data_IF_736472447760
#
_entry.id   IF_736472447760
#
_cell.length_a   1.000
_cell.length_b   1.000
_cell.length_c   1.000
_cell.angle_alpha   90.00
_cell.angle_beta   90.00
_cell.angle_gamma   90.00
#
_symmetry.space_group_name_H-M   'P 1'
#
loop_
_entity.id
_entity.type
_entity.pdbx_description
1 polymer ?
#
# COMPACT_ATOMS: atom_id res chain seq x y z
N UNK A 1 -10.50 16.88 -21.33
CA UNK A 1 -10.84 17.27 -19.87
C UNK A 1 -10.76 16.20 -19.07
N UNK A 2 -9.72 16.77 -18.44
CA UNK A 2 -9.40 15.43 -16.90
C UNK A 2 -10.80 15.61 -16.45
N UNK A 3 -11.67 14.53 -16.03
CA UNK A 3 -12.56 14.67 -14.76
C UNK A 3 -12.01 13.98 -13.82
N UNK A 4 -11.54 15.54 -12.92
CA UNK A 4 -11.12 15.63 -11.42
C UNK A 4 -12.60 14.80 -10.57
N UNK A 5 -12.67 13.41 -10.27
CA UNK A 5 -13.26 12.48 -9.53
C UNK A 5 -13.16 13.56 -8.32
N UNK A 6 -14.46 14.49 -7.72
CA UNK A 6 -14.29 14.86 -6.19
C UNK A 6 -14.17 14.14 -5.09
N UNK A 7 -13.66 13.49 -4.95
CA UNK A 7 -13.39 12.63 -3.90
C UNK A 7 -14.21 13.75 -2.57
N UNK A 8 -15.15 12.86 -1.92
CA UNK A 8 -15.73 13.14 -0.76
C UNK A 8 -15.36 14.38 0.26
N UNK A 9 -15.61 15.32 0.90
CA UNK A 9 -15.16 16.00 1.69
C UNK A 9 -14.63 15.20 2.99
N UNK A 10 -14.83 14.09 3.17
CA UNK A 10 -14.33 13.47 4.43
C UNK A 10 -13.04 12.45 3.46
N UNK A 11 -12.62 12.68 2.97
CA UNK A 11 -11.01 12.51 2.00
C UNK A 11 -10.39 13.54 2.58
N UNK A 12 -10.36 14.59 3.61
CA UNK A 12 -9.47 15.42 4.10
C UNK A 12 -9.20 14.56 5.09
N UNK A 13 -7.79 14.67 5.30
CA UNK A 13 -7.31 14.40 6.92
C UNK A 13 -8.01 14.82 8.23
N UNK A 14 -7.80 13.78 9.07
CA UNK A 14 -8.98 13.91 9.99
C UNK A 14 -9.93 14.24 10.34
N UNK A 15 -10.75 13.96 8.48
CA UNK A 15 -12.08 14.07 8.71
C UNK A 15 -13.12 12.88 8.94
N UNK A 16 -13.72 13.47 10.02
CA UNK A 16 -14.93 12.49 10.60
C UNK A 16 -15.42 11.45 9.54
N UNK A 17 -15.94 9.89 9.58
CA UNK A 17 -16.74 9.46 8.79
C UNK A 17 -17.85 9.93 8.14
N UNK A 18 -18.21 9.98 6.93
CA UNK A 18 -19.41 10.36 6.25
C UNK A 18 -21.10 9.68 6.95
N UNK A 19 -22.09 10.55 7.64
CA UNK A 19 -23.18 9.80 7.91
C UNK A 19 -24.04 9.42 6.70
N UNK A 20 -23.50 9.46 5.66
CA UNK A 20 -24.21 8.99 4.39
C UNK A 20 -22.51 9.15 3.15
N UNK A 21 -22.80 7.41 2.45
CA UNK A 21 -22.08 7.37 1.47
C UNK A 21 -22.26 7.89 -0.15
N UNK A 22 -21.40 8.41 -0.72
CA UNK A 22 -22.08 8.47 -1.91
C UNK A 22 -22.05 7.40 -3.18
N UNK A 23 -23.02 6.80 -3.50
CA UNK A 23 -23.29 5.80 -4.50
C UNK A 23 -23.59 6.59 -6.26
N UNK A 24 -22.93 6.38 -7.25
CA UNK A 24 -23.32 6.78 -8.35
C UNK A 24 -23.34 5.23 -9.14
N UNK A 25 -24.64 5.16 -9.78
CA UNK A 25 -24.64 3.49 -10.94
C UNK A 25 -24.85 4.34 -12.18
N UNK A 26 -24.35 3.39 -12.73
CA UNK A 26 -25.04 3.56 -14.25
C UNK A 26 -26.92 3.26 -14.42
N UNK A 27 -27.07 3.79 -15.84
CA UNK A 27 -28.72 3.29 -16.30
C UNK A 27 -28.70 2.00 -15.96
N UNK A 28 -27.99 1.41 -16.53
CA UNK A 28 -28.53 -0.28 -15.90
C UNK A 28 -27.82 -1.00 -14.75
N UNK A 29 -27.96 -1.63 -14.09
CA UNK A 29 -27.78 -2.68 -13.34
C UNK A 29 -26.74 -3.74 -13.64
N UNK A 30 -25.51 -4.23 -13.08
CA UNK A 30 -25.20 -5.88 -12.90
C UNK A 30 -26.17 -6.35 -12.39
N UNK A 31 -25.84 -7.64 -12.64
CA UNK A 31 -26.41 -8.77 -12.28
C UNK A 31 -26.19 -9.14 -10.76
N UNK A 32 -25.18 -9.23 -10.78
CA UNK A 32 -24.41 -9.64 -9.51
C UNK A 32 -24.09 -8.69 -8.24
N UNK A 33 -24.67 -7.35 -8.19
CA UNK A 33 -24.77 -5.75 -7.38
C UNK A 33 -26.21 -6.79 -7.48
N UNK A 34 -27.43 -7.02 -8.25
CA UNK A 34 -28.68 -7.16 -7.50
C UNK A 34 -28.90 -8.37 -6.94
N UNK A 35 -27.81 -9.67 -6.70
CA UNK A 35 -27.66 -10.99 -6.71
C UNK A 35 -26.71 -10.63 -4.51
N UNK A 36 -25.66 -9.61 -4.76
CA UNK A 36 -25.10 -8.69 -3.39
C UNK A 36 -25.99 -8.74 -2.85
N UNK A 37 -27.27 -7.33 -2.92
CA UNK A 37 -28.16 -6.92 -2.41
C UNK A 37 -29.33 -7.73 -1.99
N UNK A 38 -29.71 -8.79 -3.17
CA UNK A 38 -30.78 -9.25 -2.44
C UNK A 38 -30.33 -10.69 -1.15
N UNK A 39 -29.01 -10.36 -1.41
CA UNK A 39 -28.39 -11.46 -0.17
C UNK A 39 -28.49 -11.19 1.11
N UNK A 40 -27.98 -10.12 1.50
CA UNK A 40 -28.00 -8.91 2.53
C UNK A 40 -29.34 -8.50 2.89
N UNK A 41 -30.34 -7.73 2.28
CA UNK A 41 -31.42 -7.14 2.39
C UNK A 41 -32.59 -7.73 3.26
N UNK A 42 -32.09 -9.45 3.26
CA UNK A 42 -33.49 -9.99 3.67
C UNK A 42 -35.02 -9.86 3.23
N UNK A 43 -34.76 -9.35 2.14
CA UNK A 43 -36.28 -8.65 1.66
C UNK A 43 -36.73 -9.72 1.22
N UNK A 44 -38.22 -10.42 0.89
CA UNK A 44 -39.04 -11.28 -0.15
C UNK A 44 -38.58 -10.54 -1.10
N UNK A 45 -38.23 -9.50 -1.76
CA UNK A 45 -38.20 -8.86 -3.53
C UNK A 45 -37.26 -8.49 -3.57
N UNK A 46 -36.29 -8.65 -4.43
CA UNK A 46 -35.22 -7.99 -4.66
C UNK A 46 -35.64 -6.46 -5.22
N UNK A 47 -33.97 -5.72 -5.61
CA UNK A 47 -34.78 -4.21 -6.00
C UNK A 47 -34.49 -4.33 -7.31
N UNK A 48 -35.64 -3.64 -7.77
CA UNK A 48 -35.80 -3.62 -9.18
C UNK A 48 -35.14 -2.54 -10.44
N UNK A 49 -35.18 -1.43 -9.60
CA UNK A 49 -34.96 -0.21 -10.12
C UNK A 49 -33.82 0.23 -9.73
N UNK A 50 -32.83 1.04 -10.76
CA UNK A 50 -31.93 1.67 -10.16
C UNK A 50 -31.61 2.88 -9.15
N UNK A 51 -32.69 3.03 -9.04
CA UNK A 51 -32.86 4.09 -7.69
C UNK A 51 -33.12 3.13 -6.67
N UNK A 52 -33.41 1.83 -6.55
CA UNK A 52 -34.14 0.98 -5.53
C UNK A 52 -32.38 0.70 -5.40
N UNK A 53 -31.62 -0.24 -6.35
CA UNK A 53 -29.99 -0.42 -5.86
C UNK A 53 -29.46 0.50 -5.33
N UNK A 54 -29.45 1.67 -5.73
CA UNK A 54 -28.67 2.84 -5.18
C UNK A 54 -28.94 3.28 -3.55
N UNK A 55 -30.72 3.64 -3.45
CA UNK A 55 -30.83 3.29 -2.26
C UNK A 55 -30.39 2.06 -1.12
N UNK A 56 -30.66 1.14 -1.50
CA UNK A 56 -30.39 0.25 -0.48
C UNK A 56 -28.88 -0.14 -0.42
N UNK A 57 -28.10 0.08 -1.03
CA UNK A 57 -26.69 0.50 -1.45
C UNK A 57 -26.26 1.28 -0.18
N UNK A 58 -26.47 2.58 -0.83
CA UNK A 58 -26.41 3.53 0.12
C UNK A 58 -26.97 3.23 1.80
N UNK A 59 -28.56 2.80 1.91
CA UNK A 59 -28.76 2.71 2.90
C UNK A 59 -27.79 1.64 4.25
N UNK A 60 -27.30 0.16 3.50
CA UNK A 60 -26.37 -0.32 3.87
C UNK A 60 -24.98 0.25 4.48
N UNK A 61 -24.35 0.68 3.55
CA UNK A 61 -23.29 0.90 3.30
C UNK A 61 -22.58 2.35 3.98
N UNK A 62 -24.02 3.05 4.53
CA UNK A 62 -23.95 4.37 5.82
C UNK A 62 -24.16 3.51 6.82
N UNK A 63 -24.33 2.51 7.13
CA UNK A 63 -24.34 2.25 8.86
C UNK A 63 -23.06 2.03 9.50
N UNK A 64 -23.07 2.73 10.74
CA UNK A 64 -21.83 3.28 11.55
C UNK A 64 -20.58 1.34 11.20
N UNK A 65 -21.76 0.48 11.81
CA UNK A 65 -21.35 -0.91 11.74
C UNK A 65 -20.55 -1.18 10.56
N UNK A 66 -20.98 -0.19 9.39
CA UNK A 66 -20.43 -1.52 7.87
C UNK A 66 -19.08 -1.15 7.84
N UNK A 67 -18.39 -1.88 8.19
CA UNK A 67 -16.83 -1.60 8.44
C UNK A 67 -16.01 -2.88 7.96
N UNK A 68 -15.07 -2.50 6.74
CA UNK A 68 -14.57 -4.16 5.94
C UNK A 68 -13.36 -4.06 6.72
N UNK A 69 -12.70 -5.51 6.60
CA UNK A 69 -11.62 -5.98 6.29
C UNK A 69 -10.92 -6.11 5.27
N UNK A 70 -9.82 -4.74 5.06
CA UNK A 70 -8.94 -4.79 3.87
C UNK A 70 -7.81 -5.68 3.98
N UNK A 71 -6.89 -5.75 5.18
CA UNK A 71 -5.71 -6.66 5.13
C UNK A 71 -5.41 -6.90 6.12
N UNK A 72 -4.25 -7.62 6.37
CA UNK A 72 -3.64 -8.15 7.84
C UNK A 72 -2.07 -7.71 7.76
N UNK A 73 -1.17 -7.04 8.67
CA UNK A 73 -0.29 -6.36 8.38
C UNK A 73 0.48 -6.85 9.25
N UNK A 74 1.63 -7.79 8.98
CA UNK A 74 2.48 -8.33 10.11
C UNK A 74 3.75 -7.72 9.83
N UNK A 75 4.07 -6.73 11.29
CA UNK A 75 4.81 -5.74 11.12
C UNK A 75 6.35 -6.72 12.21
N UNK A 76 7.50 -6.26 11.72
CA UNK A 76 8.99 -6.76 12.87
C UNK A 76 8.46 -5.92 13.84
N UNK A 77 8.92 -6.74 15.44
CA UNK A 77 8.61 -5.73 16.35
C UNK A 77 9.90 -5.79 17.03
N UNK A 78 10.40 -4.47 16.74
CA UNK A 78 11.95 -3.82 16.77
C UNK A 78 12.30 -4.44 18.15
N UNK A 79 13.28 -6.03 18.10
CA UNK A 79 13.95 -6.65 19.72
C UNK A 79 14.49 -5.39 20.68
N UNK A 80 13.94 -5.22 21.54
CA UNK A 80 14.22 -4.54 22.90
C UNK A 80 15.97 -4.79 23.39
N UNK A 81 17.19 -3.88 22.71
CA UNK A 81 18.61 -4.31 22.60
C UNK A 81 18.69 -4.70 24.67
N UNK A 82 18.05 -5.45 25.26
CA UNK A 82 18.66 -5.29 26.64
C UNK A 82 18.37 -7.16 26.75
N UNK A 83 19.04 -7.98 27.13
CA UNK A 83 19.64 -9.24 27.69
C UNK A 83 19.92 -10.05 27.50
N UNK A 84 21.16 -11.05 27.06
CA UNK A 84 21.41 -11.59 27.20
C UNK A 84 21.50 -12.86 25.79
N UNK A 85 22.27 -13.18 24.82
CA UNK A 85 22.75 -14.45 24.79
C UNK A 85 22.42 -15.47 24.48
N UNK A 86 22.16 -16.27 23.86
CA UNK A 86 21.96 -17.80 23.76
C UNK A 86 20.78 -18.13 23.96
N UNK A 87 19.42 -17.99 23.14
CA UNK A 87 18.49 -18.15 22.53
C UNK A 87 18.16 -18.23 21.47
N UNK A 88 17.52 -18.91 20.22
CA UNK A 88 16.90 -18.59 18.88
C UNK A 88 16.01 -17.62 18.87
N UNK A 89 16.18 -16.43 18.40
CA UNK A 89 15.24 -15.22 18.57
C UNK A 89 14.49 -15.91 17.99
N UNK A 90 13.01 -15.75 18.55
CA UNK A 90 11.81 -16.17 17.98
C UNK A 90 11.30 -14.50 17.49
N UNK A 91 11.16 -14.35 16.23
CA UNK A 91 10.78 -13.17 15.84
C UNK A 91 9.94 -12.86 16.11
N UNK A 92 9.20 -11.77 16.72
CA UNK A 92 7.98 -11.59 17.56
C UNK A 92 7.41 -10.31 16.51
N UNK A 93 6.17 -10.84 16.33
CA UNK A 93 5.40 -10.00 15.19
C UNK A 93 4.32 -9.16 15.82
N UNK A 94 4.41 -8.17 15.12
CA UNK A 94 3.17 -7.04 15.59
C UNK A 94 2.36 -7.12 14.28
N UNK A 95 0.84 -7.99 15.07
CA UNK A 95 -0.36 -7.97 13.86
C UNK A 95 -1.26 -6.37 13.77
N UNK A 96 -1.38 -5.99 12.58
CA UNK A 96 -2.50 -4.61 12.42
C UNK A 96 -3.28 -5.39 11.59
N UNK A 97 -4.21 -5.41 11.85
CA UNK A 97 -6.16 -5.23 11.18
C UNK A 97 -6.17 -4.11 10.77
N UNK A 98 -6.25 -4.02 9.52
CA UNK A 98 -6.65 -2.93 8.35
C UNK A 98 -8.09 -2.94 8.34
N UNK A 99 -8.68 -2.01 8.48
CA UNK A 99 -10.44 -1.80 8.24
C UNK A 99 -10.80 -0.41 7.63
N UNK A 100 -11.52 -0.50 7.03
CA UNK A 100 -11.97 0.87 6.99
C UNK A 100 -13.43 0.81 5.99
N UNK A 101 -14.06 1.71 5.99
CA UNK A 101 -15.45 1.85 5.47
C UNK A 101 -15.52 2.68 4.18
N UNK A 102 -16.35 2.57 3.12
CA UNK A 102 -16.96 3.10 2.21
C UNK A 102 -16.91 4.19 2.08
N UNK A 103 -16.59 5.37 1.62
CA UNK A 103 -16.90 6.50 1.68
C UNK A 103 -17.53 6.76 -0.12
N UNK A 104 -17.03 6.24 -0.89
CA UNK A 104 -17.95 6.66 -2.31
C UNK A 104 -17.60 5.15 -3.76
N UNK A 105 -18.69 5.20 -4.30
CA UNK A 105 -19.19 4.27 -5.52
C UNK A 105 -19.05 5.21 -6.49
N UNK A 106 -18.53 4.41 -7.72
CA UNK A 106 -18.72 4.90 -9.16
C UNK A 106 -18.73 3.44 -9.97
N UNK A 107 -19.92 3.68 -10.21
CA UNK A 107 -19.88 2.19 -11.31
C UNK A 107 -20.65 2.71 -12.52
N UNK A 108 -19.72 3.74 -13.20
CA UNK A 108 -20.07 4.43 -14.61
C UNK A 108 -18.92 4.90 -15.05
N UNK A 109 -17.92 5.43 -14.10
CA UNK A 109 -16.54 6.39 -14.98
C UNK A 109 -15.40 5.52 -14.53
N UNK A 110 -15.39 4.49 -13.39
CA UNK A 110 -13.88 4.14 -13.16
C UNK A 110 -14.49 2.73 -12.88
N UNK A 111 -15.79 2.23 -12.24
CA UNK A 111 -15.96 1.07 -11.85
C UNK A 111 -15.58 0.97 -10.57
N UNK A 112 -15.32 1.93 -9.56
CA UNK A 112 -14.60 1.04 -8.66
C UNK A 112 -15.04 1.97 -7.18
N UNK A 113 -14.52 1.43 -6.03
CA UNK A 113 -15.35 1.54 -4.55
C UNK A 113 -13.75 2.13 -3.95
N UNK A 114 -14.12 3.55 -3.59
CA UNK A 114 -13.05 4.06 -2.17
C UNK A 114 -13.87 3.54 -0.66
N UNK A 115 -12.38 3.70 -0.45
CA UNK A 115 -12.35 2.85 0.99
C UNK A 115 -11.48 4.11 1.90
N UNK A 116 -11.86 4.61 3.34
CA UNK A 116 -11.01 5.24 4.29
C UNK A 116 -10.76 4.28 5.14
N UNK A 117 -9.48 4.50 5.69
CA UNK A 117 -9.70 3.87 7.16
C UNK A 117 -10.01 4.08 8.16
N UNK A 118 -10.26 3.36 9.06
CA UNK A 118 -10.99 3.58 10.00
C UNK A 118 -10.02 4.34 11.28
N UNK A 119 -10.53 5.42 11.99
CA UNK A 119 -9.71 5.65 13.40
C UNK A 119 -8.46 5.36 13.78
N UNK A 120 -9.04 3.79 14.12
CA UNK A 120 -8.13 2.75 14.98
C UNK A 120 -7.32 2.06 13.93
N UNK A 121 -7.61 2.11 12.39
CA UNK A 121 -6.54 1.67 12.24
C UNK A 121 -5.53 2.46 11.87
N UNK A 122 -6.11 3.71 11.36
CA UNK A 122 -4.57 4.82 11.09
C UNK A 122 -3.82 5.19 12.57
N UNK A 123 -4.37 5.23 13.72
CA UNK A 123 -3.87 5.35 14.78
C UNK A 123 -2.87 4.27 15.30
N UNK A 124 -3.44 2.38 14.92
CA UNK A 124 -1.95 1.61 14.94
C UNK A 124 -1.31 1.83 13.99
N UNK A 125 -1.63 2.32 13.16
CA UNK A 125 -0.47 2.89 12.00
C UNK A 125 0.68 3.99 12.24
N UNK A 126 0.47 4.94 12.77
CA UNK A 126 0.79 5.94 13.47
C UNK A 126 1.82 5.55 14.44
N UNK A 127 1.14 4.88 15.28
CA UNK A 127 1.76 4.28 16.44
C UNK A 127 2.91 3.30 16.32
N UNK A 128 2.46 2.42 15.62
CA UNK A 128 3.63 1.52 15.10
C UNK A 128 4.87 2.29 14.38
N UNK A 129 4.46 3.39 13.36
CA UNK A 129 5.52 4.27 12.65
C UNK A 129 6.15 5.50 13.88
N UNK A 130 5.79 5.67 15.10
CA UNK A 130 6.49 6.72 15.91
C UNK A 130 7.34 6.32 16.53
N UNK A 131 6.97 4.54 16.83
CA UNK A 131 8.36 3.69 17.91
C UNK A 131 9.22 3.01 17.11
N UNK A 132 8.94 2.70 15.38
CA UNK A 132 9.81 2.52 14.73
C UNK A 132 10.77 3.86 14.29
N UNK A 133 10.70 5.06 14.03
CA UNK A 133 11.29 6.00 13.50
C UNK A 133 11.51 6.84 14.70
N UNK A 134 10.98 6.90 15.64
CA UNK A 134 10.91 7.95 16.78
C UNK A 134 11.63 7.70 17.88
N UNK A 135 12.22 6.88 17.87
CA UNK A 135 12.58 6.06 19.41
C UNK A 135 13.87 7.22 20.43
N UNK A 136 13.20 7.69 21.31
CA UNK A 136 13.59 8.84 22.49
C UNK A 136 15.08 7.90 22.91
N UNK A 137 16.07 8.15 21.89
CA UNK A 137 17.36 8.19 22.64
C UNK A 137 17.86 8.55 23.56
N UNK A 138 17.21 8.77 24.80
CA UNK A 138 17.79 10.10 25.72
C UNK A 138 19.52 9.51 26.26
N UNK A 139 20.02 8.81 25.42
CA UNK A 139 21.47 9.11 25.65
C UNK A 139 22.37 9.44 23.92
N UNK A 140 21.77 10.09 23.08
CA UNK A 140 21.92 10.24 21.91
C UNK A 140 23.61 11.72 21.67
N UNK A 141 24.49 11.80 21.24
CA UNK A 141 25.15 12.47 20.85
C UNK A 141 24.68 13.91 20.20
N UNK A 142 25.18 15.08 20.34
CA UNK A 142 24.80 16.57 19.90
C UNK A 142 24.30 16.46 18.48
N UNK A 143 25.76 15.48 17.65
CA UNK A 143 25.61 15.20 16.40
C UNK A 143 24.57 14.43 15.71
N UNK A 144 23.44 14.30 16.16
CA UNK A 144 22.37 13.48 15.93
C UNK A 144 20.71 14.61 15.81
N UNK A 145 21.35 15.77 15.94
CA UNK A 145 19.70 16.81 16.29
C UNK A 145 19.23 16.86 14.91
N UNK A 146 19.77 16.77 13.97
CA UNK A 146 19.54 16.58 12.36
C UNK A 146 18.80 15.72 11.97
N UNK A 147 19.82 14.47 12.36
CA UNK A 147 18.97 13.29 11.90
C UNK A 147 17.39 13.22 12.90
N UNK A 148 17.19 13.61 14.33
CA UNK A 148 16.01 13.53 14.95
C UNK A 148 14.90 14.29 13.98
N UNK A 149 15.52 15.36 13.81
CA UNK A 149 14.38 16.24 12.96
C UNK A 149 14.02 15.90 11.92
N UNK A 150 14.76 15.40 10.98
CA UNK A 150 14.47 14.56 9.82
C UNK A 150 13.53 13.17 10.27
N UNK A 151 13.83 12.75 11.59
CA UNK A 151 12.91 11.54 11.92
C UNK A 151 11.46 11.61 11.96
N UNK A 152 11.01 12.93 12.87
CA UNK A 152 10.10 13.82 13.13
C UNK A 152 9.52 14.12 11.55
N UNK A 153 9.74 14.92 10.97
CA UNK A 153 9.18 14.89 9.47
C UNK A 153 9.08 14.10 8.86
N UNK A 154 9.77 12.98 8.97
CA UNK A 154 9.03 11.78 8.17
C UNK A 154 7.96 11.08 8.48
N UNK A 155 7.79 11.10 9.78
CA UNK A 155 6.32 10.67 10.91
C UNK A 155 5.62 11.82 10.79
N UNK A 156 5.58 13.00 10.89
CA UNK A 156 4.53 14.06 10.65
C UNK A 156 3.66 13.76 8.99
N UNK A 157 5.13 13.88 7.89
CA UNK A 157 4.62 13.67 6.78
C UNK A 157 3.61 12.14 6.05
N UNK A 158 4.37 11.16 7.09
CA UNK A 158 3.29 9.61 7.24
C UNK A 158 2.18 10.02 7.91
N UNK A 159 2.13 10.11 8.86
CA UNK A 159 0.73 10.96 9.62
C UNK A 159 0.11 11.58 8.83
N UNK A 160 0.31 12.77 8.58
CA UNK A 160 -0.80 13.23 7.23
C UNK A 160 -1.24 12.41 5.83
N UNK A 161 -0.13 11.93 5.00
CA UNK A 161 -0.11 10.46 4.44
C UNK A 161 -1.31 9.38 4.61
N UNK A 162 -1.15 8.97 5.62
CA UNK A 162 -2.01 7.67 6.10
C UNK A 162 -3.62 8.51 6.37
N UNK A 163 -3.58 9.36 7.11
CA UNK A 163 -4.83 9.97 7.77
C UNK A 163 -5.52 10.49 5.64
N UNK A 164 -4.69 10.77 4.83
CA UNK A 164 -5.33 11.36 3.15
C UNK A 164 -5.76 9.86 2.28
N UNK A 165 -5.42 8.89 3.17
CA UNK A 165 -5.31 7.49 2.38
C UNK A 165 -6.78 6.64 1.85
N UNK A 166 -6.69 6.50 0.88
CA UNK A 166 -8.41 6.51 0.21
C UNK A 166 -7.82 4.99 -0.89
N UNK A 167 -7.93 3.69 -0.58
CA UNK A 167 -7.58 2.44 -1.10
C UNK A 167 -8.92 2.46 -2.20
N UNK A 168 -8.66 2.63 -3.66
CA UNK A 168 -9.76 2.61 -5.02
C UNK A 168 -9.60 0.61 -4.87
N UNK A 169 -10.77 0.27 -5.05
CA UNK A 169 -10.77 -1.09 -5.53
C UNK A 169 -12.20 -1.41 -6.80
N UNK A 170 -11.60 -2.01 -7.76
CA UNK A 170 -13.00 -2.43 -8.71
C UNK A 170 -13.62 -2.58 -7.74
N UNK A 171 -15.47 -2.07 -8.34
CA UNK A 171 -17.04 -2.18 -7.83
C UNK A 171 -17.49 -4.05 -7.66
N UNK A 172 -16.57 -4.77 -8.05
CA UNK A 172 -16.67 -6.30 -7.81
C UNK A 172 -16.75 -6.84 -6.69
N UNK A 173 -15.63 -5.96 -5.56
CA UNK A 173 -15.74 -6.05 -4.44
C UNK A 173 -16.27 -5.97 -3.71
N UNK A 174 -17.67 -5.59 -3.80
CA UNK A 174 -19.01 -5.16 -3.61
C UNK A 174 -19.79 -6.82 -3.71
N UNK A 175 -19.16 -7.75 -4.41
CA UNK A 175 -20.00 -9.27 -4.53
C UNK A 175 -19.68 -9.92 -3.03
N UNK A 176 -18.74 -9.25 -2.64
CA UNK A 176 -18.15 -9.86 -1.00
C UNK A 176 -19.16 -8.91 -0.07
N UNK A 177 -20.10 -8.39 -0.45
CA UNK A 177 -20.50 -7.65 0.56
C UNK A 177 -21.70 -8.46 1.49
N UNK A 178 -21.70 -8.45 2.78
CA UNK A 178 -22.51 -9.22 3.78
C UNK A 178 -23.68 -8.11 4.37
N UNK A 179 -23.82 -8.80 5.36
CA UNK A 179 -25.30 -8.35 6.54
C UNK A 179 -24.53 -7.25 7.14
N UNK A 180 -25.39 -6.65 7.66
CA UNK A 180 -25.13 -4.71 8.10
C UNK A 180 -24.13 -3.92 7.12
N UNK A 181 -23.50 -4.53 6.05
CA UNK A 181 -22.64 -3.93 4.78
C UNK A 181 -21.25 -4.09 5.11
N UNK A 182 -21.14 -5.12 6.10
CA UNK A 182 -19.62 -5.88 6.07
C UNK A 182 -19.36 -6.10 5.21
N UNK A 183 -17.78 -6.92 5.02
CA UNK A 183 -16.90 -7.31 3.86
C UNK A 183 -15.78 -7.69 3.92
N UNK A 184 -15.05 -8.50 2.90
CA UNK A 184 -13.62 -8.64 3.24
C UNK A 184 -13.09 -8.56 1.69
N UNK A 185 -11.73 -7.61 1.24
CA UNK A 185 -11.09 -7.53 0.65
C UNK A 185 -10.43 -9.16 0.20
N UNK A 186 -10.50 -9.58 -0.72
CA UNK A 186 -10.03 -11.30 -1.00
C UNK A 186 -8.68 -10.86 -1.37
N UNK A 187 -7.76 -11.79 -1.28
CA UNK A 187 -6.53 -11.80 -1.03
C UNK A 187 -5.68 -11.17 -2.09
N UNK A 188 -6.24 -10.84 -2.95
CA UNK A 188 -5.57 -10.15 -4.38
C UNK A 188 -5.43 -8.65 -4.11
N UNK A 189 -6.76 -8.30 -3.82
CA UNK A 189 -7.12 -6.88 -3.17
C UNK A 189 -6.45 -6.68 -2.04
N UNK A 190 -6.49 -7.26 -1.09
CA UNK A 190 -5.51 -7.42 0.57
C UNK A 190 -4.03 -7.15 0.38
N UNK A 191 -3.54 -7.75 -0.74
CA UNK A 191 -1.75 -7.64 -1.12
C UNK A 191 -1.79 -6.53 -1.56
N UNK A 192 -2.83 -5.92 -2.51
CA UNK A 192 -2.56 -4.28 -2.89
C UNK A 192 -2.50 -3.53 -2.18
N UNK A 193 -3.58 -3.71 -1.40
CA UNK A 193 -3.67 -2.35 0.18
C UNK A 193 -2.42 -2.59 1.26
N UNK A 194 -1.96 -3.94 1.24
CA UNK A 194 -0.92 -3.80 2.31
C UNK A 194 0.27 -3.72 1.85
N UNK A 195 0.48 -3.48 0.57
CA UNK A 195 1.80 -3.15 -0.32
C UNK A 195 1.34 -1.42 -0.47
N UNK A 196 0.53 -1.19 -0.31
CA UNK A 196 0.31 0.12 -0.35
C UNK A 196 1.01 0.91 0.82
N UNK A 197 0.09 0.75 1.64
CA UNK A 197 0.39 0.82 3.05
C UNK A 197 2.04 0.84 3.77
N UNK A 198 2.60 -0.15 3.11
CA UNK A 198 3.96 -0.59 3.66
C UNK A 198 4.69 0.71 2.54
N UNK A 199 4.37 0.79 1.56
CA UNK A 199 4.63 1.74 0.65
C UNK A 199 5.02 3.54 1.30
N UNK A 200 3.83 3.37 1.87
CA UNK A 200 3.66 4.89 2.80
C UNK A 200 4.77 4.90 4.19
N UNK A 201 5.20 3.59 4.57
CA UNK A 201 5.88 3.53 6.12
C UNK A 201 7.49 3.37 5.55
N UNK A 202 7.78 3.55 4.12
CA UNK A 202 9.56 3.51 3.67
C UNK A 202 9.29 4.41 2.50
N UNK A 203 9.51 6.05 2.69
CA UNK A 203 9.32 6.77 1.29
C UNK A 203 10.88 6.68 0.94
N UNK A 204 10.29 6.53 -0.32
CA UNK A 204 11.69 6.67 -0.87
C UNK A 204 12.95 7.46 -0.69
N UNK A 205 14.08 6.80 -0.27
CA UNK A 205 14.83 7.84 0.44
C UNK A 205 15.16 8.69 -1.15
N UNK A 206 15.52 9.97 -1.05
CA UNK A 206 16.19 10.86 -2.49
C UNK A 206 17.02 10.41 -2.49
N UNK A 207 17.44 10.25 -4.27
CA UNK A 207 18.67 9.83 -5.07
C UNK A 207 19.70 10.54 -4.17
N UNK A 208 20.87 9.89 -3.63
CA UNK A 208 21.53 10.57 -2.88
C UNK A 208 22.53 11.97 -3.99
N UNK A 209 22.58 13.27 -3.88
CA UNK A 209 22.84 14.24 -4.88
C UNK A 209 24.81 14.05 -4.88
N UNK A 210 25.11 12.79 -4.85
CA UNK A 210 26.48 12.91 -4.78
C UNK A 210 27.06 12.19 -5.84
N UNK A 211 26.76 12.89 -6.82
CA UNK A 211 27.23 13.25 -8.32
C UNK A 211 27.62 14.70 -9.05
N UNK A 212 27.90 15.57 -8.05
CA UNK A 212 28.26 16.99 -8.09
C UNK A 212 29.96 16.77 -7.71
N UNK A 213 30.77 15.80 -8.92
CA UNK A 213 31.95 16.97 -8.44
C UNK A 213 32.13 17.95 -9.26
N UNK A 214 31.99 19.03 -8.53
CA UNK A 214 33.31 19.87 -9.20
C UNK A 214 34.11 19.86 -10.29
N UNK A 215 34.19 19.83 -11.68
CA UNK A 215 34.67 20.33 -12.66
C UNK A 215 35.88 21.20 -12.83
N UNK A 216 36.68 21.01 -11.82
CA UNK A 216 37.98 21.83 -11.88
C UNK A 216 38.51 21.72 -13.54
N UNK A 217 38.76 23.06 -13.83
CA UNK A 217 39.08 22.95 -15.56
C UNK A 217 40.47 22.89 -15.10
N UNK A 218 40.95 22.27 -15.47
CA UNK A 218 42.82 21.96 -15.79
C UNK A 218 42.86 22.26 -17.26
N UNK A 219 43.56 23.31 -17.55
CA UNK A 219 43.82 23.62 -19.05
C UNK A 219 44.52 22.51 -19.38
N UNK A 220 44.18 22.10 -20.60
CA UNK A 220 44.75 21.25 -22.14
C UNK A 220 46.86 21.65 -22.16
N UNK A 221 47.37 20.60 -21.78
CA UNK A 221 48.56 20.61 -22.69
C UNK A 221 48.83 19.05 -22.95
N UNK A 222 48.71 19.36 -24.17
CA UNK A 222 49.07 17.74 -25.30
C UNK A 222 50.43 17.82 -25.43
N UNK A 223 51.23 17.13 -25.85
CA UNK A 223 51.36 15.38 -25.93
C UNK A 223 53.15 14.99 -25.43
N UNK A 224 53.37 14.16 -25.20
CA UNK A 224 54.47 13.67 -25.80
C UNK A 224 54.57 12.00 -25.48
N UNK A 225 54.83 11.14 -26.61
CA UNK A 225 55.01 9.88 -26.94
C UNK A 225 55.70 8.45 -25.63
N UNK A 226 55.38 7.74 -25.49
CA UNK A 226 56.07 6.46 -25.59
C UNK A 226 55.13 5.44 -24.33
N UNK A 227 54.55 4.51 -25.78
CA UNK A 227 54.18 2.84 -25.22
C UNK A 227 55.22 2.14 -24.81
N UNK A 228 55.06 0.89 -24.18
CA UNK A 228 53.59 0.02 -23.34
C UNK A 228 54.29 -0.68 -22.18
N UNK A 229 53.21 -1.63 -21.81
CA UNK A 229 53.76 -2.68 -20.69
C UNK A 229 53.33 -2.25 -19.31
N UNK A 230 52.15 -3.13 -18.50
CA UNK A 230 51.55 -3.81 -19.07
C UNK A 230 50.92 -4.83 -18.02
N UNK A 231 49.32 -5.65 -17.93
CA UNK A 231 48.64 -6.49 -17.19
C UNK A 231 48.24 -5.56 -15.75
N UNK A 232 46.77 -5.50 -15.70
CA UNK A 232 45.82 -6.07 -15.64
C UNK A 232 44.21 -5.52 -15.93
N UNK A 233 43.56 -5.98 -16.75
CA UNK A 233 41.67 -5.94 -16.75
C UNK A 233 41.58 -6.52 -18.08
N UNK A 234 40.34 -7.56 -17.74
CA UNK A 234 40.01 -8.17 -18.60
C UNK A 234 38.67 -9.33 -17.93
N UNK A 235 38.03 -9.50 -18.17
CA UNK A 235 36.36 -10.33 -17.56
C UNK A 235 36.16 -9.87 -16.44
N UNK A 236 34.71 -9.40 -16.38
CA UNK A 236 33.53 -9.99 -17.00
C UNK A 236 33.00 -8.77 -17.70
N UNK A 237 32.25 -8.85 -18.82
CA UNK A 237 31.39 -7.82 -19.12
C UNK A 237 31.13 -8.55 -20.69
N UNK A 238 30.63 -9.28 -21.35
CA UNK A 238 30.35 -9.85 -21.80
C UNK A 238 29.56 -11.04 -21.39
N UNK A 239 27.75 -11.24 -21.28
CA UNK A 239 27.64 -11.59 -22.94
C UNK A 239 26.18 -10.87 -22.70
N UNK A 240 25.61 -10.37 -23.62
CA UNK A 240 24.10 -10.60 -23.90
C UNK A 240 23.42 -11.75 -24.59
N UNK A 241 22.62 -11.97 -24.09
CA UNK A 241 21.96 -13.51 -25.01
C UNK A 241 21.49 -13.30 -26.25
N UNK A 242 21.14 -14.24 -26.58
CA UNK A 242 20.33 -16.19 -26.22
C UNK A 242 20.99 -17.17 -27.12
N UNK A 243 20.09 -18.67 -26.46
CA UNK A 243 19.62 -19.56 -27.26
C UNK A 243 19.69 -20.95 -27.42
N UNK A 244 19.06 -21.58 -27.40
CA UNK A 244 18.94 -23.36 -27.17
C UNK A 244 20.27 -23.70 -26.01
N UNK A 245 19.59 -24.66 -25.12
CA UNK A 245 20.03 -25.82 -24.82
C UNK A 245 19.69 -25.83 -23.27
N UNK A 246 18.38 -26.06 -23.00
CA UNK A 246 18.19 -26.74 -21.26
C UNK A 246 16.60 -27.29 -21.61
N UNK A 247 15.88 -27.79 -22.31
CA UNK A 247 15.24 -28.54 -22.85
C UNK A 247 15.75 -30.23 -22.39
N UNK A 248 16.12 -30.28 -21.98
CA UNK A 248 16.65 -32.11 -21.41
C UNK A 248 16.88 -32.32 -20.27
N UNK A 249 17.00 -31.33 -19.38
CA UNK A 249 16.52 -31.52 -17.75
C UNK A 249 14.97 -31.47 -16.98
N UNK A 250 13.80 -31.54 -17.85
CA UNK A 250 13.16 -31.70 -17.24
C UNK A 250 12.22 -33.04 -18.06
N UNK A 251 12.66 -33.97 -18.71
CA UNK A 251 12.15 -35.17 -19.27
C UNK A 251 12.83 -36.18 -18.18
N UNK A 252 13.86 -35.73 -17.45
CA UNK A 252 14.28 -36.94 -16.65
C UNK A 252 13.81 -37.17 -15.21
N UNK A 253 12.88 -36.51 -15.02
CA UNK A 253 11.59 -36.68 -13.85
C UNK A 253 10.94 -36.98 -13.64
N UNK A 254 10.78 -38.15 -14.78
CA UNK A 254 9.09 -39.13 -15.22
C UNK A 254 9.19 -40.29 -15.63
N UNK A 255 10.51 -40.47 -15.04
CA UNK A 255 10.67 -41.98 -14.95
C UNK A 255 11.71 -42.83 -14.12
N UNK A 256 11.45 -42.55 -12.92
CA UNK A 256 11.76 -43.30 -11.34
C UNK A 256 10.27 -43.51 -10.67
N UNK A 257 9.95 -44.36 -10.57
CA UNK A 257 8.64 -45.03 -9.57
C UNK A 257 8.38 -44.11 -8.57
#
# INVERSE_FOLDING_TARGET
MSHRILLPASTVPFAPRPSSVIAVLGSTVEPWLTAALRSISGKKRPPKSVSQHRKCLIQTLSNPLSIWSLAWIMLDKDSEPDLCQDFYEVPQYHLIHIEAYVIYIDMVLQNEVAFKLTTESISALVDYHKKRYCVDNLNKPLSCQGVDQQRSKLHEEFEQAINKFVYHADAKVLEGLEEDGTGELLSDESVRVKKRILDLMNPPLPPDDAAMHPTTHLQALEPSAATPFGFFNALYFAMATPHAETEAIYQSLQTIV
#
